data_IF_006107300891
#
_entry.id   IF_006107300891
#
_cell.length_a   1.000
_cell.length_b   1.000
_cell.length_c   1.000
_cell.angle_alpha   90.00
_cell.angle_beta   90.00
_cell.angle_gamma   90.00
#
_symmetry.space_group_name_H-M   'P 1'
#
loop_
_entity.id
_entity.type
_entity.pdbx_description
1 polymer ?
#
# COMPACT_ATOMS: atom_id res chain seq x y z
N UNK A 1 -26.03 22.96 2.22
CA UNK A 1 -24.96 23.30 1.30
C UNK A 1 -25.21 23.32 -0.10
N UNK A 2 -25.30 24.16 -0.94
CA UNK A 2 -26.08 24.57 -2.41
C UNK A 2 -25.38 23.02 -3.04
N UNK A 3 -25.78 22.36 -3.70
CA UNK A 3 -24.79 21.57 -4.58
C UNK A 3 -24.16 22.52 -6.04
N UNK A 4 -22.51 22.02 -6.25
CA UNK A 4 -22.14 22.43 -6.51
C UNK A 4 -22.13 21.32 -7.93
N UNK A 5 -22.94 22.22 -9.20
CA UNK A 5 -23.14 21.84 -9.92
C UNK A 5 -22.31 21.08 -11.04
N UNK A 6 -21.26 19.85 -11.21
CA UNK A 6 -20.40 19.62 -11.46
C UNK A 6 -19.83 20.30 -12.78
N UNK A 7 -18.81 20.27 -13.72
CA UNK A 7 -18.55 20.60 -14.60
C UNK A 7 -18.70 19.78 -15.24
N UNK A 8 -18.77 20.00 -16.60
CA UNK A 8 -19.19 18.99 -17.63
C UNK A 8 -17.61 17.91 -18.31
N UNK A 9 -16.90 18.32 -17.85
CA UNK A 9 -15.84 18.15 -17.73
C UNK A 9 -15.67 16.73 -16.93
N UNK A 10 -16.20 16.86 -15.35
CA UNK A 10 -16.08 16.07 -14.12
C UNK A 10 -17.06 14.98 -14.79
N UNK A 11 -18.43 15.17 -14.72
CA UNK A 11 -19.67 14.79 -15.89
C UNK A 11 -19.01 13.57 -16.40
N UNK A 12 -17.79 13.89 -17.49
CA UNK A 12 -18.06 13.15 -18.48
C UNK A 12 -16.82 12.39 -17.72
N UNK A 13 -15.63 12.69 -16.93
CA UNK A 13 -14.86 11.62 -16.61
C UNK A 13 -15.56 10.62 -15.19
N UNK A 14 -16.52 10.79 -14.93
CA UNK A 14 -17.40 9.62 -14.50
C UNK A 14 -18.14 9.05 -15.29
N UNK A 15 -18.32 8.90 -16.44
CA UNK A 15 -19.08 8.62 -17.81
C UNK A 15 -18.26 7.43 -18.00
N UNK A 16 -16.57 7.93 -18.28
CA UNK A 16 -15.33 7.39 -18.75
C UNK A 16 -15.17 6.41 -17.26
N UNK A 17 -15.13 6.43 -16.15
CA UNK A 17 -14.84 5.39 -15.41
C UNK A 17 -15.91 4.58 -15.46
N UNK A 18 -17.65 4.94 -15.54
CA UNK A 18 -18.25 3.48 -15.47
C UNK A 18 -18.19 2.91 -17.21
N UNK A 19 -17.53 3.39 -18.36
CA UNK A 19 -16.75 2.59 -19.67
C UNK A 19 -16.17 2.01 -18.91
N UNK A 20 -15.37 2.32 -18.44
CA UNK A 20 -13.78 1.25 -17.64
C UNK A 20 -14.37 0.04 -17.20
N UNK A 21 -15.33 0.27 -16.07
CA UNK A 21 -15.65 -0.88 -14.93
C UNK A 21 -16.75 -1.71 -16.00
N UNK A 22 -17.70 -0.77 -16.78
CA UNK A 22 -19.07 -1.64 -17.60
C UNK A 22 -18.01 -3.00 -18.72
N UNK A 23 -16.98 -2.37 -19.14
CA UNK A 23 -16.46 -2.82 -20.32
C UNK A 23 -15.14 -3.92 -19.42
N UNK A 24 -15.02 -3.86 -18.35
CA UNK A 24 -14.30 -4.59 -17.72
C UNK A 24 -12.78 -4.65 -18.27
N UNK A 25 -12.65 -3.38 -18.04
CA UNK A 25 -10.62 -2.75 -18.87
C UNK A 25 -10.15 -3.00 -17.87
N UNK A 26 -8.78 -3.81 -17.69
CA UNK A 26 -8.15 -3.60 -16.82
C UNK A 26 -6.51 -2.85 -17.06
N UNK A 27 -6.34 -3.21 -16.00
CA UNK A 27 -4.53 -2.36 -16.19
C UNK A 27 -3.39 -2.32 -17.06
N UNK A 28 -3.07 -0.94 -17.77
CA UNK A 28 -2.82 -1.61 -19.20
C UNK A 28 -3.73 -1.38 -20.09
N UNK A 29 -4.99 -1.62 -20.31
CA UNK A 29 -5.88 -1.70 -21.33
C UNK A 29 -5.65 -0.30 -22.20
N UNK A 30 -5.84 -0.10 -23.03
CA UNK A 30 -5.83 0.74 -24.24
C UNK A 30 -7.41 1.66 -24.17
N UNK A 31 -7.73 2.92 -23.70
CA UNK A 31 -8.72 3.76 -24.04
C UNK A 31 -9.21 3.60 -25.31
N UNK A 32 -10.55 3.51 -25.91
CA UNK A 32 -10.96 4.24 -27.62
C UNK A 32 -10.19 5.42 -27.23
N UNK A 33 -9.72 6.10 -28.69
CA UNK A 33 -9.40 7.25 -28.77
C UNK A 33 -10.42 8.90 -28.55
N UNK A 34 -9.65 9.98 -28.13
CA UNK A 34 -10.14 10.46 -27.87
C UNK A 34 -11.86 11.39 -28.75
N UNK A 35 -11.21 10.74 -29.73
CA UNK A 35 -12.21 11.44 -30.88
C UNK A 35 -13.60 10.23 -30.71
N UNK A 36 -12.95 8.56 -30.62
CA UNK A 36 -14.29 7.92 -30.25
C UNK A 36 -14.66 7.99 -28.99
N UNK A 37 -14.33 8.33 -28.00
CA UNK A 37 -14.83 8.57 -26.80
C UNK A 37 -15.84 10.23 -26.81
N UNK A 38 -15.34 10.74 -27.88
CA UNK A 38 -16.31 12.23 -27.75
C UNK A 38 -17.52 11.84 -28.44
N UNK A 39 -17.47 10.73 -29.30
CA UNK A 39 -19.12 10.30 -30.28
C UNK A 39 -19.55 9.50 -29.78
N UNK A 40 -18.78 9.05 -28.56
CA UNK A 40 -19.75 7.56 -27.66
C UNK A 40 -20.63 8.40 -26.57
N UNK A 41 -20.02 9.41 -25.79
CA UNK A 41 -20.54 10.14 -24.97
C UNK A 41 -21.24 11.70 -25.56
N UNK A 42 -21.11 11.58 -26.70
CA UNK A 42 -21.78 12.24 -27.10
C UNK A 42 -21.62 13.97 -26.83
N UNK A 43 -20.28 14.30 -26.65
CA UNK A 43 -19.13 15.53 -26.29
C UNK A 43 -18.23 16.19 -27.11
N UNK A 44 -17.85 17.21 -26.77
CA UNK A 44 -17.04 17.68 -27.77
C UNK A 44 -15.70 17.08 -27.40
N UNK A 45 -14.42 17.35 -28.02
CA UNK A 45 -13.09 16.46 -27.88
C UNK A 45 -12.48 17.44 -26.97
N UNK A 46 -12.68 18.58 -26.80
CA UNK A 46 -11.74 19.25 -25.83
C UNK A 46 -12.62 19.03 -24.15
N UNK A 47 -13.71 18.64 -23.87
CA UNK A 47 -14.36 17.94 -22.57
C UNK A 47 -13.74 16.57 -21.99
N UNK A 48 -13.47 15.75 -23.36
CA UNK A 48 -13.32 14.43 -23.43
C UNK A 48 -11.52 14.19 -22.90
N UNK A 49 -11.01 15.66 -23.24
CA UNK A 49 -9.53 15.28 -23.02
C UNK A 49 -9.22 16.72 -21.55
N UNK A 50 -10.11 17.20 -20.85
CA UNK A 50 -10.38 17.78 -19.72
C UNK A 50 -10.51 16.62 -19.14
N UNK A 51 -11.57 15.56 -19.45
CA UNK A 51 -11.86 14.20 -18.94
C UNK A 51 -10.88 13.28 -18.15
N UNK A 52 -9.77 12.82 -19.20
CA UNK A 52 -9.04 12.31 -19.18
C UNK A 52 -7.81 12.83 -18.50
N UNK A 53 -7.76 14.26 -18.46
CA UNK A 53 -6.87 15.05 -17.74
C UNK A 53 -7.10 14.56 -16.33
N UNK A 54 -8.14 14.92 -15.46
CA UNK A 54 -8.61 14.65 -14.28
C UNK A 54 -8.69 13.37 -13.95
N UNK A 55 -8.85 12.37 -14.91
CA UNK A 55 -8.62 10.76 -14.04
C UNK A 55 -7.13 10.84 -14.46
N UNK A 56 -6.15 11.24 -15.20
CA UNK A 56 -4.85 11.29 -15.02
C UNK A 56 -3.86 11.77 -13.94
N UNK A 57 -4.94 13.12 -13.72
CA UNK A 57 -4.37 13.63 -12.12
C UNK A 57 -4.88 12.69 -11.16
N UNK A 58 -6.02 11.75 -11.13
CA UNK A 58 -6.44 11.00 -10.19
C UNK A 58 -5.66 9.14 -10.24
N UNK A 59 -4.57 9.36 -10.95
CA UNK A 59 -4.05 8.00 -11.21
C UNK A 59 -4.70 6.41 -11.77
N UNK A 60 -6.21 6.94 -12.45
CA UNK A 60 -6.77 6.04 -13.26
C UNK A 60 -6.08 5.88 -14.29
N UNK A 61 -5.36 6.63 -15.11
CA UNK A 61 -5.54 6.97 -16.51
C UNK A 61 -3.92 7.44 -16.86
N UNK A 62 -3.47 6.68 -17.23
CA UNK A 62 -2.03 7.36 -17.90
C UNK A 62 -2.08 7.69 -19.47
N UNK A 63 -1.06 8.78 -19.94
CA UNK A 63 -0.94 8.73 -21.04
C UNK A 63 0.22 8.36 -21.69
N UNK A 64 0.42 7.55 -22.95
CA UNK A 64 1.50 6.98 -23.53
C UNK A 64 1.87 7.88 -24.26
N UNK A 65 2.69 8.71 -24.84
CA UNK A 65 3.23 9.96 -26.32
C UNK A 65 3.05 9.02 -26.85
N UNK A 66 2.10 9.25 -27.91
CA UNK A 66 2.37 8.68 -29.50
C UNK A 66 1.54 7.72 -29.47
N UNK A 67 1.02 6.19 -28.69
CA UNK A 67 0.81 5.23 -28.36
C UNK A 67 -0.77 4.86 -27.44
N UNK A 68 -1.24 6.25 -26.97
CA UNK A 68 -2.85 6.22 -26.40
C UNK A 68 -2.82 6.50 -24.76
N UNK A 69 -4.33 6.31 -24.09
CA UNK A 69 -4.37 6.51 -23.34
C UNK A 69 -4.69 4.94 -22.66
N UNK A 70 -4.26 4.76 -21.39
CA UNK A 70 -4.41 3.42 -21.12
C UNK A 70 -4.85 3.35 -19.59
N UNK A 71 -5.47 2.50 -18.63
CA UNK A 71 -5.64 2.13 -17.54
C UNK A 71 -4.31 1.90 -16.89
N UNK A 72 -4.39 2.99 -15.82
CA UNK A 72 -2.93 3.00 -15.06
C UNK A 72 -2.87 2.31 -14.17
N UNK A 73 -1.59 1.37 -13.62
CA UNK A 73 -0.85 0.58 -12.78
C UNK A 73 -1.40 0.86 -11.24
N UNK A 74 -1.73 2.39 -10.85
CA UNK A 74 -2.40 2.98 -9.98
C UNK A 74 -3.41 3.08 -9.68
N UNK A 75 -4.61 2.53 -10.47
CA UNK A 75 -5.47 2.55 -10.36
C UNK A 75 -6.85 3.55 -10.01
N UNK A 76 -6.39 4.41 -9.86
CA UNK A 76 -6.75 5.81 -8.83
C UNK A 76 -6.04 5.78 -7.49
N UNK A 77 -5.28 4.96 -7.18
CA UNK A 77 -4.35 5.60 -5.98
C UNK A 77 -3.83 6.51 -6.20
N UNK A 78 -3.74 7.66 -5.35
CA UNK A 78 -2.49 8.45 -5.47
C UNK A 78 -1.19 8.23 -4.56
N UNK A 79 -0.65 9.11 -5.06
CA UNK A 79 0.82 8.80 -4.72
C UNK A 79 1.16 9.03 -2.98
N UNK A 80 0.23 9.75 -2.14
CA UNK A 80 0.33 9.95 -1.05
C UNK A 80 -1.37 10.32 -0.59
N UNK A 81 -1.81 8.88 -0.53
CA UNK A 81 -3.60 9.07 -0.21
C UNK A 81 -4.34 9.30 0.88
N UNK A 82 -2.92 9.44 1.70
CA UNK A 82 -3.24 10.13 3.24
C UNK A 82 -2.58 11.22 3.55
N UNK A 83 -2.54 12.15 3.05
CA UNK A 83 -1.21 13.06 3.17
C UNK A 83 0.03 13.15 4.11
N UNK A 84 0.41 11.87 4.24
CA UNK A 84 1.62 11.88 5.41
C UNK A 84 2.27 12.68 4.80
N UNK A 85 2.98 13.01 3.89
CA UNK A 85 4.10 13.89 3.93
C UNK A 85 4.40 15.12 4.07
N UNK A 86 3.07 15.74 4.52
CA UNK A 86 2.92 17.18 4.94
C UNK A 86 2.98 16.88 6.46
N UNK A 87 3.00 16.16 6.94
CA UNK A 87 2.75 16.45 8.64
C UNK A 87 4.11 16.57 9.01
N UNK A 88 4.79 17.47 9.54
CA UNK A 88 5.89 18.21 10.07
C UNK A 88 6.50 17.42 11.57
N UNK A 89 5.82 16.81 12.16
CA UNK A 89 6.15 16.19 13.10
C UNK A 89 6.26 14.82 13.00
N UNK A 90 7.69 14.54 12.75
CA UNK A 90 7.50 12.88 12.75
C UNK A 90 7.59 12.09 13.84
N UNK A 91 8.05 12.81 15.10
CA UNK A 91 8.04 11.87 15.98
C UNK A 91 6.46 11.35 16.28
N UNK A 92 5.48 12.65 16.39
CA UNK A 92 4.00 11.95 16.69
C UNK A 92 3.74 11.49 14.97
N UNK A 93 4.01 11.68 14.03
CA UNK A 93 3.42 10.80 13.10
C UNK A 93 3.55 9.21 13.41
N UNK A 94 5.30 9.07 13.70
CA UNK A 94 5.51 7.76 14.00
C UNK A 94 4.93 6.78 15.08
N UNK A 95 4.61 7.39 15.75
CA UNK A 95 3.48 7.19 17.47
C UNK A 95 2.49 6.74 16.47
N UNK A 96 1.69 7.48 15.91
CA UNK A 96 0.11 7.59 15.17
C UNK A 96 0.42 6.52 14.13
N UNK A 97 0.82 6.29 13.34
CA UNK A 97 1.50 5.29 12.34
C UNK A 97 1.47 4.21 12.88
N UNK A 98 2.22 3.83 13.90
CA UNK A 98 2.18 2.62 15.35
C UNK A 98 0.93 2.37 15.63
N UNK A 99 0.39 3.08 16.12
CA UNK A 99 -1.28 2.65 16.67
C UNK A 99 -1.92 1.89 15.44
N UNK A 100 -1.41 2.68 14.15
CA UNK A 100 -2.58 1.81 12.99
C UNK A 100 -2.06 0.51 12.49
N UNK A 101 -0.30 0.39 12.94
CA UNK A 101 -0.36 -1.12 12.24
C UNK A 101 -0.63 -1.84 13.64
N UNK A 102 -0.62 -1.56 14.59
CA UNK A 102 -1.03 -2.19 15.85
C UNK A 102 -3.19 -2.55 15.44
N UNK A 103 -3.42 -2.38 14.95
CA UNK A 103 -4.67 -1.79 15.34
C UNK A 103 -5.03 -3.28 13.99
N UNK A 104 -4.55 -3.39 12.50
CA UNK A 104 -4.56 -3.83 11.31
C UNK A 104 -3.50 -5.29 11.26
N UNK A 105 -2.20 -5.20 11.45
CA UNK A 105 -1.18 -6.10 11.31
C UNK A 105 -1.45 -7.19 11.56
N UNK A 106 -1.31 -7.57 12.90
CA UNK A 106 -1.64 -9.09 14.16
C UNK A 106 -3.26 -9.55 13.22
N UNK A 107 -3.90 -8.89 13.28
CA UNK A 107 -5.35 -9.54 12.66
C UNK A 107 -5.18 -10.14 11.10
N UNK A 108 -4.47 -9.08 10.53
CA UNK A 108 -4.03 -9.73 8.96
C UNK A 108 -2.70 -10.75 8.32
N UNK A 109 -2.18 -10.77 9.70
CA UNK A 109 -0.72 -12.06 9.75
C UNK A 109 -2.00 -13.07 10.40
N UNK A 110 -3.01 -13.27 11.34
CA UNK A 110 -4.08 -14.01 11.59
C UNK A 110 -4.94 -14.27 10.29
N UNK A 111 -5.76 -13.10 9.15
CA UNK A 111 -6.15 -13.93 8.32
C UNK A 111 -5.21 -14.59 7.16
N UNK A 112 -3.94 -14.29 6.93
CA UNK A 112 -2.96 -14.26 6.29
C UNK A 112 -2.47 -16.33 6.51
N UNK A 113 -2.56 -16.29 7.49
CA UNK A 113 -2.47 -18.08 7.89
C UNK A 113 -3.13 -18.90 7.67
N UNK A 114 -4.86 -18.01 7.92
CA UNK A 114 -5.90 -19.17 7.49
C UNK A 114 -5.79 -19.16 5.94
N UNK A 115 -5.59 -18.12 5.05
CA UNK A 115 -5.53 -17.99 3.49
C UNK A 115 -4.60 -17.87 2.48
N UNK A 116 -3.06 -18.13 3.28
CA UNK A 116 -1.83 -18.00 2.39
C UNK A 116 -2.05 -19.34 1.83
N UNK A 117 -1.48 -19.52 0.36
CA UNK A 117 -1.20 -20.81 -0.54
C UNK A 117 0.30 -20.92 -0.24
N UNK A 118 0.59 -22.04 -1.16
CA UNK A 118 1.86 -22.55 -1.32
C UNK A 118 2.36 -21.06 -1.53
N UNK A 119 2.53 -20.48 -2.48
CA UNK A 119 3.30 -19.78 -3.37
C UNK A 119 3.63 -18.42 -3.00
N UNK A 120 2.23 -17.83 -1.88
CA UNK A 120 2.03 -16.77 -1.29
C UNK A 120 3.21 -17.14 0.46
N UNK A 121 3.22 -18.39 0.76
CA UNK A 121 4.16 -18.76 2.05
C UNK A 121 5.28 -18.71 1.73
N UNK A 122 5.80 -19.05 0.08
CA UNK A 122 7.33 -19.43 -0.58
C UNK A 122 7.79 -17.70 -0.40
N UNK A 123 6.68 -17.17 -0.89
CA UNK A 123 7.44 -15.25 -1.07
C UNK A 123 7.28 -14.82 0.22
N UNK A 124 6.70 -15.11 1.06
CA UNK A 124 6.80 -14.53 2.54
C UNK A 124 8.23 -14.77 2.83
N UNK A 125 8.92 -16.54 2.88
CA UNK A 125 9.85 -16.53 3.47
C UNK A 125 11.43 -16.27 2.76
N UNK A 126 10.80 -15.73 1.66
CA UNK A 126 12.30 -15.26 0.77
C UNK A 126 12.51 -13.91 1.10
N UNK A 127 11.33 -12.69 1.28
CA UNK A 127 11.12 -11.56 1.91
C UNK A 127 11.31 -11.11 3.55
N UNK A 128 11.59 -12.69 4.12
CA UNK A 128 12.42 -12.87 5.40
C UNK A 128 13.53 -13.23 5.44
N UNK A 129 14.07 -13.87 4.59
CA UNK A 129 15.59 -14.81 4.50
C UNK A 129 16.18 -12.95 4.08
N UNK A 130 15.49 -12.52 3.25
CA UNK A 130 15.90 -11.54 2.81
C UNK A 130 16.30 -10.26 3.61
N UNK A 131 15.45 -9.90 4.48
CA UNK A 131 15.40 -9.04 5.85
C UNK A 131 16.91 -9.66 6.45
N UNK A 132 16.59 -10.55 6.88
CA UNK A 132 17.67 -11.37 8.17
C UNK A 132 18.85 -11.28 7.27
N UNK A 133 19.11 -11.45 5.88
CA UNK A 133 20.48 -11.23 5.61
C UNK A 133 21.14 -9.80 5.27
N UNK A 134 20.18 -8.94 4.95
CA UNK A 134 20.58 -7.74 5.01
C UNK A 134 21.00 -6.79 6.47
N UNK A 135 20.37 -7.74 7.60
CA UNK A 135 20.03 -7.10 8.75
C UNK A 135 22.07 -7.87 9.56
N UNK A 136 21.93 -8.93 9.03
CA UNK A 136 23.48 -10.05 9.36
C UNK A 136 24.64 -8.83 8.49
N UNK A 137 24.64 -8.96 7.57
CA UNK A 137 25.39 -8.25 6.45
C UNK A 137 25.61 -6.62 7.22
N UNK A 138 24.92 -6.18 7.96
CA UNK A 138 24.89 -4.81 8.49
C UNK A 138 24.44 -3.75 6.84
N UNK A 139 24.10 -4.21 6.20
CA UNK A 139 23.20 -3.46 5.23
C UNK A 139 21.76 -3.03 5.40
N UNK A 140 21.24 -1.87 4.65
CA UNK A 140 19.82 -1.28 4.46
C UNK A 140 18.98 -2.48 4.51
N UNK A 141 18.13 -2.78 5.22
CA UNK A 141 16.98 -3.65 5.39
C UNK A 141 15.58 -3.11 4.69
N UNK A 142 15.32 -1.87 5.54
CA UNK A 142 13.79 -0.63 4.88
C UNK A 142 13.47 -1.38 3.81
N UNK A 143 14.06 -1.57 2.42
CA UNK A 143 12.93 -2.29 1.21
C UNK A 143 12.27 -3.67 1.76
N UNK A 144 13.61 -4.68 2.46
CA UNK A 144 13.35 -5.87 2.25
C UNK A 144 12.53 -6.10 3.49
N UNK A 145 11.95 -5.36 4.76
CA UNK A 145 11.14 -5.27 5.64
C UNK A 145 9.33 -4.98 5.04
N UNK A 146 9.64 -3.65 3.75
CA UNK A 146 8.90 -3.59 3.94
C UNK A 146 8.02 -4.74 2.93
N UNK A 147 9.32 -5.30 2.14
CA UNK A 147 8.84 -6.31 0.93
C UNK A 147 7.96 -7.96 2.24
N UNK A 148 8.28 -7.46 3.05
CA UNK A 148 7.90 -8.74 4.16
C UNK A 148 6.77 -8.29 4.35
N UNK A 149 6.32 -7.23 5.02
CA UNK A 149 4.49 -6.96 5.80
C UNK A 149 4.00 -6.96 4.53
N UNK A 150 4.55 -6.58 3.19
CA UNK A 150 3.66 -6.68 2.03
C UNK A 150 3.23 -8.37 1.61
N UNK A 151 4.38 -8.76 1.43
CA UNK A 151 4.07 -10.59 1.58
C UNK A 151 2.71 -10.66 2.88
N UNK A 152 3.13 -10.53 3.46
CA UNK A 152 1.74 -11.03 4.74
C UNK A 152 0.53 -10.63 4.25
N UNK A 153 0.28 -9.19 4.26
CA UNK A 153 -0.74 -8.70 3.67
C UNK A 153 -1.33 -9.47 2.34
N UNK A 154 -0.17 -9.51 1.83
CA UNK A 154 -1.02 -10.23 0.08
C UNK A 154 -1.46 -11.21 0.48
N UNK A 155 -0.98 -12.27 1.62
CA UNK A 155 -1.14 -13.74 1.84
C UNK A 155 -2.49 -13.40 2.52
N UNK A 156 -2.99 -11.92 2.80
CA UNK A 156 -4.36 -12.53 3.49
C UNK A 156 -5.47 -12.61 2.52
N UNK A 157 -5.63 -12.33 1.05
CA UNK A 157 -6.39 -11.89 0.14
C UNK A 157 -7.22 -11.49 0.03
N UNK A 158 -7.10 -10.19 0.92
CA UNK A 158 -8.37 -9.29 0.72
C UNK A 158 -7.83 -8.08 -0.43
N UNK A 159 -8.88 -7.67 -1.03
CA UNK A 159 -9.21 -7.16 -2.20
C UNK A 159 -8.35 -5.48 -1.96
N UNK A 160 -8.57 -5.18 -0.66
CA UNK A 160 -8.82 -3.61 0.21
C UNK A 160 -7.17 -3.77 0.14
N UNK A 161 -6.56 -4.81 1.13
CA UNK A 161 -5.46 -4.47 1.13
C UNK A 161 -4.30 -4.18 1.11
N UNK A 162 -4.12 -4.32 -0.28
CA UNK A 162 -3.01 -4.01 -1.15
C UNK A 162 -2.84 -1.97 -1.61
N UNK A 163 -4.76 -1.64 -0.67
CA UNK A 163 -4.42 0.37 -1.21
C UNK A 163 -4.03 0.76 0.79
N UNK A 164 -4.04 -0.58 1.35
CA UNK A 164 -3.70 0.05 2.82
C UNK A 164 -2.00 -0.36 3.26
N UNK A 165 -1.36 -1.07 2.19
CA UNK A 165 0.28 -1.23 2.10
C UNK A 165 1.08 -0.19 2.59
N UNK A 166 0.42 1.10 1.30
CA UNK A 166 1.13 2.18 1.98
C UNK A 166 1.29 2.86 3.12
N UNK A 167 0.36 2.53 4.06
CA UNK A 167 0.88 2.74 5.29
C UNK A 167 1.64 2.35 6.06
N UNK A 168 1.31 1.24 5.85
CA UNK A 168 2.59 0.14 6.93
C UNK A 168 3.86 0.62 6.26
N UNK A 169 4.01 0.54 5.32
CA UNK A 169 5.28 0.92 4.28
C UNK A 169 6.25 2.26 4.84
N UNK A 170 5.49 3.16 5.03
CA UNK A 170 5.29 4.58 5.52
C UNK A 170 5.93 4.75 6.90
N UNK A 171 5.23 3.81 7.69
CA UNK A 171 5.35 3.52 9.09
C UNK A 171 6.90 3.10 9.11
N UNK A 172 7.16 1.85 8.62
CA UNK A 172 8.21 1.36 8.64
C UNK A 172 9.73 2.13 8.07
N UNK A 173 9.24 3.47 7.19
CA UNK A 173 10.03 4.36 6.73
C UNK A 173 11.05 5.19 7.59
N UNK A 174 9.58 5.81 8.69
CA UNK A 174 9.53 6.76 9.25
C UNK A 174 10.06 5.52 10.81
N UNK A 175 10.09 4.70 11.00
CA UNK A 175 10.40 4.07 12.38
C UNK A 175 11.57 3.82 12.10
N UNK A 176 12.34 3.27 11.02
CA UNK A 176 13.97 2.88 10.43
C UNK A 176 14.54 4.10 10.53
N UNK A 177 13.78 4.89 10.28
CA UNK A 177 14.80 6.51 10.03
C UNK A 177 14.96 6.76 11.34
N UNK A 178 14.15 6.21 12.41
CA UNK A 178 14.37 7.18 13.62
C UNK A 178 15.32 6.22 14.51
N UNK A 179 15.25 4.93 14.42
CA UNK A 179 15.64 3.72 15.57
C UNK A 179 17.21 3.45 14.85
N UNK A 180 17.74 3.64 13.65
CA UNK A 180 19.11 3.10 13.44
C UNK A 180 20.00 2.04 13.95
N UNK A 181 20.02 0.79 13.69
CA UNK A 181 20.25 0.08 14.10
C UNK A 181 20.35 -0.78 15.47
N UNK A 182 18.42 -0.23 16.08
CA UNK A 182 18.54 -1.06 17.11
C UNK A 182 17.41 -2.57 16.39
N UNK A 183 16.89 -3.49 17.93
CA UNK A 183 15.66 -4.28 17.93
C UNK A 183 16.20 -5.12 16.37
N UNK A 184 17.10 -5.35 15.87
CA UNK A 184 17.53 -6.36 14.74
C UNK A 184 17.59 -7.28 15.34
N UNK A 185 18.08 -8.19 16.32
CA UNK A 185 17.80 -9.40 16.55
C UNK A 185 15.90 -9.98 17.09
N UNK A 186 15.43 -8.99 17.82
CA UNK A 186 13.99 -9.19 17.73
C UNK A 186 13.27 -9.12 16.58
N UNK A 187 13.96 -8.42 15.43
CA UNK A 187 12.95 -8.38 14.27
C UNK A 187 13.35 -9.64 13.54
N UNK A 188 14.62 -9.91 13.76
CA UNK A 188 14.90 -11.74 13.03
C UNK A 188 14.14 -12.46 13.61
N UNK A 189 14.12 -12.64 14.98
CA UNK A 189 13.41 -13.80 15.75
C UNK A 189 11.79 -13.63 15.50
N UNK A 190 11.50 -12.65 15.32
CA UNK A 190 9.68 -11.74 15.34
C UNK A 190 9.22 -12.34 13.68
N UNK A 191 10.57 -12.16 13.27
CA UNK A 191 10.14 -12.45 11.69
C UNK A 191 9.67 -13.72 11.15
N UNK A 192 10.66 -14.42 11.74
CA UNK A 192 10.77 -16.23 11.57
C UNK A 192 9.86 -16.76 12.25
N UNK A 193 9.52 -16.22 13.08
CA UNK A 193 7.88 -16.94 13.87
C UNK A 193 6.66 -16.42 13.54
N UNK A 194 6.82 -15.27 12.88
CA UNK A 194 5.28 -14.49 12.46
C UNK A 194 5.40 -16.30 10.65
N UNK A 195 6.68 -16.45 9.98
CA UNK A 195 6.34 -17.10 8.73
C UNK A 195 6.43 -18.51 8.97
N UNK A 196 7.14 -18.96 10.34
CA UNK A 196 6.53 -20.69 11.09
C UNK A 196 5.24 -20.35 11.21
N UNK A 197 4.82 -19.52 11.88
CA UNK A 197 2.97 -19.20 12.33
C UNK A 197 2.04 -19.82 10.70
N UNK A 198 2.12 -18.69 10.23
CA UNK A 198 1.81 -18.48 8.45
C UNK A 198 1.62 -19.94 7.83
N UNK A 199 2.77 -20.13 7.58
CA UNK A 199 3.49 -21.65 7.50
C UNK A 199 2.28 -22.89 7.65
N UNK A 200 2.46 -22.82 9.28
CA UNK A 200 2.04 -23.95 9.64
C UNK A 200 -0.13 -23.49 10.05
N UNK A 201 0.11 -22.84 9.02
CA UNK A 201 -1.33 -22.13 9.47
C UNK A 201 -1.89 -22.10 11.00
N UNK A 202 -1.23 -21.74 11.63
CA UNK A 202 -1.81 -21.46 13.04
C UNK A 202 -2.23 -19.59 12.81
N UNK A 203 -3.57 -19.62 12.95
CA UNK A 203 -3.85 -17.95 12.67
C UNK A 203 -3.43 -17.52 13.77
N UNK A 204 -3.88 -17.88 15.33
CA UNK A 204 -3.79 -17.34 16.66
C UNK A 204 -1.87 -16.85 16.61
N UNK A 205 -0.94 -18.06 16.88
CA UNK A 205 0.48 -17.90 16.88
C UNK A 205 0.59 -17.09 15.87
N UNK A 206 0.30 -16.59 14.61
CA UNK A 206 0.51 -15.54 13.82
C UNK A 206 0.24 -14.32 14.21
N UNK A 207 -0.53 -14.28 14.79
CA UNK A 207 -1.74 -13.11 15.65
C UNK A 207 -0.52 -12.80 16.37
N UNK A 208 -0.33 -13.41 17.58
CA UNK A 208 0.40 -12.86 18.93
C UNK A 208 2.00 -12.69 18.69
N UNK A 209 2.41 -13.59 17.49
CA UNK A 209 3.94 -13.56 17.06
C UNK A 209 4.07 -11.63 16.18
N UNK A 210 3.07 -11.17 15.42
CA UNK A 210 3.03 -9.93 14.62
C UNK A 210 2.74 -8.91 15.81
N UNK A 211 1.97 -9.35 16.81
CA UNK A 211 1.76 -8.55 17.79
C UNK A 211 3.11 -8.29 18.86
N UNK A 212 3.47 -9.27 18.97
CA UNK A 212 4.93 -8.96 19.83
C UNK A 212 5.95 -8.13 19.05
N UNK A 213 5.97 -8.59 17.78
CA UNK A 213 6.99 -7.66 16.88
C UNK A 213 6.86 -6.08 16.42
N UNK A 214 5.54 -5.89 16.81
CA UNK A 214 5.04 -4.03 16.80
C UNK A 214 5.29 -4.14 18.11
N UNK A 215 5.02 -4.64 19.20
CA UNK A 215 5.33 -4.27 20.62
C UNK A 215 6.16 -3.84 20.64
N UNK A 216 7.67 -4.47 20.52
CA UNK A 216 9.30 -4.19 20.74
C UNK A 216 8.81 -2.91 19.95
N UNK A 217 8.40 -2.58 18.42
CA UNK A 217 8.82 -1.38 17.47
C UNK A 217 8.00 -0.18 19.08
N UNK A 218 6.98 -0.10 18.51
CA UNK A 218 6.45 0.71 19.93
C UNK A 218 7.19 0.82 21.16
N UNK A 219 7.61 0.29 21.58
CA UNK A 219 8.71 0.43 23.02
C UNK A 219 9.95 1.11 22.68
N UNK A 220 10.37 1.27 21.86
CA UNK A 220 11.65 2.27 20.90
C UNK A 220 11.27 3.34 20.82
N UNK A 221 10.32 3.81 20.04
CA UNK A 221 9.19 4.87 19.19
C UNK A 221 9.57 5.60 21.19
N UNK A 222 8.49 5.19 21.73
CA UNK A 222 8.63 5.91 23.46
C UNK A 222 9.60 5.85 23.81
N UNK A 223 10.74 5.12 24.00
CA UNK A 223 12.04 5.29 24.37
C UNK A 223 12.27 6.71 23.57
N UNK A 224 12.40 6.89 22.32
CA UNK A 224 12.84 7.74 21.82
C UNK A 224 12.26 8.84 21.77
N UNK A 225 10.98 9.01 22.24
CA UNK A 225 10.19 9.84 22.51
C UNK A 225 10.28 11.02 23.93
N UNK A 226 11.01 10.06 24.52
CA UNK A 226 10.93 10.06 26.09
C UNK A 226 12.22 11.35 26.23
N UNK A 227 13.41 10.72 25.38
CA UNK A 227 14.71 11.53 25.44
C UNK A 227 14.59 12.66 24.50
N UNK A 228 13.79 13.06 23.73
CA UNK A 228 13.83 14.04 22.96
C UNK A 228 12.63 15.58 23.75
N UNK A 229 11.81 14.71 24.68
CA UNK A 229 10.97 16.14 25.21
C UNK A 229 11.40 15.90 26.69
#
# INVERSE_FOLDING_TARGET
MPEKNKSLGEQVSEQITKLIIENHWDVGDRLPSEYELARMLGVGRSTVREAIRALVSRNVLEVRRGAGTFISKKCGVADDPLGLAFIRDKLKLAQDLMEIRLMIEPQIAEIAATKADHDGIEALRLACIETENKILAGQPHMDADIRFHTAIASCSNNLVMPNLIPIISRSIEVFIGLTVKTLLQETIETHREIVSAIAEHDAHRAHDAMLLHLVYNRRTIDDIVRRQG
#
